data_IF_048819297350
#
_entry.id   IF_048819297350
#
_cell.length_a   1.000
_cell.length_b   1.000
_cell.length_c   1.000
_cell.angle_alpha   90.00
_cell.angle_beta   90.00
_cell.angle_gamma   90.00
#
_symmetry.space_group_name_H-M   'P 1'
#
loop_
_entity.id
_entity.type
_entity.pdbx_description
1 polymer ?
#
# COMPACT_ATOMS: atom_id res chain seq x y z
N UNK A 1 -37.31 0.04 11.31
CA UNK A 1 -36.41 -0.46 9.55
C UNK A 1 -35.23 -0.35 9.92
N UNK A 2 -34.34 0.36 10.19
CA UNK A 2 -33.36 0.90 10.46
C UNK A 2 -32.39 0.14 11.10
N UNK A 3 -32.66 -0.64 12.44
CA UNK A 3 -31.89 -1.45 13.13
C UNK A 3 -32.20 -2.66 12.34
N UNK A 4 -33.14 -3.08 11.63
CA UNK A 4 -33.75 -4.57 10.51
C UNK A 4 -32.45 -4.13 9.49
N UNK A 5 -32.28 -3.03 8.77
CA UNK A 5 -31.53 -2.96 7.46
C UNK A 5 -29.85 -3.20 8.17
N UNK A 6 -29.78 -2.39 9.19
CA UNK A 6 -28.08 -2.06 9.73
C UNK A 6 -28.51 -4.12 10.14
N UNK A 7 -28.81 -4.92 10.50
CA UNK A 7 -28.42 -5.77 11.28
C UNK A 7 -28.31 -6.63 9.91
N UNK A 8 -29.08 -6.18 8.66
CA UNK A 8 -29.05 -7.63 7.91
C UNK A 8 -27.79 -7.29 6.81
N UNK A 9 -27.18 -5.96 6.48
CA UNK A 9 -26.23 -5.85 6.07
C UNK A 9 -24.91 -5.95 7.01
N UNK A 10 -24.81 -5.87 8.23
CA UNK A 10 -23.85 -6.65 8.73
C UNK A 10 -23.86 -8.12 9.22
N UNK A 11 -24.57 -8.80 9.14
CA UNK A 11 -24.68 -10.37 8.81
C UNK A 11 -24.27 -10.88 7.38
N UNK A 12 -24.77 -10.19 6.68
CA UNK A 12 -24.28 -9.83 5.18
C UNK A 12 -22.64 -10.12 4.94
N UNK A 13 -22.69 -9.18 5.45
CA UNK A 13 -20.92 -8.76 5.46
C UNK A 13 -20.29 -9.91 6.62
N UNK A 14 -20.76 -10.14 7.60
CA UNK A 14 -20.30 -11.25 8.16
C UNK A 14 -20.08 -12.93 7.61
N UNK A 15 -21.21 -12.84 6.98
CA UNK A 15 -21.35 -14.09 5.73
C UNK A 15 -19.76 -14.37 5.59
N UNK A 16 -19.56 -13.00 4.15
CA UNK A 16 -18.23 -12.69 3.86
C UNK A 16 -16.93 -12.33 4.01
N UNK A 17 -16.82 -12.76 5.40
CA UNK A 17 -15.64 -12.04 6.51
C UNK A 17 -14.20 -12.85 5.66
N UNK A 18 -14.13 -13.80 5.09
CA UNK A 18 -12.95 -14.10 4.12
C UNK A 18 -12.60 -13.60 3.18
N UNK A 19 -13.74 -13.09 2.53
CA UNK A 19 -13.25 -12.23 1.61
C UNK A 19 -12.90 -10.77 1.71
N UNK A 20 -13.44 -10.15 3.04
CA UNK A 20 -13.13 -8.61 3.62
C UNK A 20 -11.38 -8.90 3.85
N UNK A 21 -11.08 -10.27 5.13
CA UNK A 21 -9.83 -10.47 5.46
C UNK A 21 -8.65 -10.76 3.90
N UNK A 22 -8.94 -11.53 3.07
CA UNK A 22 -8.38 -11.68 1.86
C UNK A 22 -7.74 -10.06 1.44
N UNK A 23 -8.03 -8.86 1.39
CA UNK A 23 -7.90 -7.88 1.12
C UNK A 23 -7.13 -7.03 2.30
N UNK A 24 -6.96 -7.46 3.49
CA UNK A 24 -6.16 -7.08 4.41
C UNK A 24 -4.69 -6.42 3.98
N UNK A 25 -3.75 -5.42 4.17
CA UNK A 25 -2.20 -5.20 3.73
C UNK A 25 -1.32 -5.75 4.86
N UNK A 26 -0.64 -6.98 4.64
CA UNK A 26 0.17 -7.56 5.48
C UNK A 26 0.82 -7.26 6.00
N UNK A 27 1.34 -6.15 6.00
CA UNK A 27 1.99 -5.01 6.79
C UNK A 27 1.06 -4.52 8.04
N UNK A 28 -0.02 -4.22 7.65
CA UNK A 28 -0.57 -3.65 8.81
C UNK A 28 -2.28 -5.06 9.38
N UNK A 29 -1.79 -5.88 9.06
CA UNK A 29 -3.41 -7.09 9.05
C UNK A 29 -3.78 -7.19 10.50
N UNK A 30 -3.18 -7.01 11.39
CA UNK A 30 -3.49 -6.90 13.00
C UNK A 30 -4.32 -6.03 13.11
N UNK A 31 -3.79 -4.64 12.82
CA UNK A 31 -5.45 -3.72 12.72
C UNK A 31 -6.15 -3.60 12.32
N UNK A 32 -6.39 -4.33 11.06
CA UNK A 32 -7.42 -4.44 10.42
C UNK A 32 -8.51 -5.85 10.76
N UNK A 33 -7.89 -6.59 11.76
CA UNK A 33 -8.05 -7.80 12.15
C UNK A 33 -9.37 -7.56 13.86
N UNK A 34 -8.38 -6.44 14.30
CA UNK A 34 -8.83 -5.99 15.50
C UNK A 34 -10.64 -5.28 15.41
N UNK A 35 -10.03 -4.14 14.36
CA UNK A 35 -11.64 -3.62 13.46
C UNK A 35 -12.51 -4.26 13.42
N UNK A 36 -12.78 -5.31 12.67
CA UNK A 36 -13.21 -6.32 12.13
C UNK A 36 -13.75 -7.65 13.40
N UNK A 37 -13.19 -7.67 14.28
CA UNK A 37 -12.85 -8.57 15.48
C UNK A 37 -14.53 -7.51 16.49
N UNK A 38 -13.84 -5.83 16.05
CA UNK A 38 -15.07 -4.94 17.02
C UNK A 38 -16.73 -4.96 16.52
N UNK A 39 -16.71 -5.12 15.05
CA UNK A 39 -17.59 -5.34 13.97
C UNK A 39 -18.57 -6.34 14.63
N UNK A 40 -17.87 -7.44 14.87
CA UNK A 40 -18.47 -9.16 15.32
C UNK A 40 -18.87 -8.88 17.26
N UNK A 41 -17.81 -7.88 17.99
CA UNK A 41 -18.28 -7.94 19.13
C UNK A 41 -19.90 -6.95 18.97
N UNK A 42 -19.67 -5.90 18.60
CA UNK A 42 -21.00 -5.33 18.38
C UNK A 42 -22.50 -5.67 18.01
N UNK A 43 -22.41 -6.64 16.98
CA UNK A 43 -23.18 -7.31 16.60
C UNK A 43 -23.61 -8.52 17.38
N UNK A 44 -22.97 -8.93 17.99
CA UNK A 44 -23.34 -10.19 19.04
C UNK A 44 -24.20 -9.19 20.08
N UNK A 45 -23.76 -8.18 20.35
CA UNK A 45 -24.30 -7.20 21.63
C UNK A 45 -25.40 -7.12 21.03
N UNK A 46 -25.60 -7.09 19.46
CA UNK A 46 -26.97 -6.43 19.19
C UNK A 46 -27.25 -5.09 19.18
N UNK A 47 -25.83 -4.45 19.08
CA UNK A 47 -25.44 -2.78 18.60
C UNK A 47 -25.04 -2.42 16.77
N UNK A 48 -26.71 -3.05 16.58
CA UNK A 48 -26.42 -3.27 14.41
C UNK A 48 -25.85 -1.96 14.07
N UNK A 49 -26.66 -0.59 14.89
CA UNK A 49 -26.25 0.64 14.33
C UNK A 49 -24.37 1.18 14.32
N UNK A 50 -24.05 0.27 15.09
CA UNK A 50 -22.78 0.98 15.17
C UNK A 50 -21.74 -0.15 14.71
N UNK A 51 -22.71 -1.50 14.62
CA UNK A 51 -21.81 -2.54 13.97
C UNK A 51 -20.87 -2.08 12.31
N UNK A 52 -22.68 -1.64 12.16
CA UNK A 52 -22.49 -1.49 10.32
C UNK A 52 -21.64 0.24 10.05
N UNK A 53 -21.85 0.62 11.09
CA UNK A 53 -21.17 2.04 10.77
C UNK A 53 -19.32 1.55 11.36
N UNK A 54 -18.93 0.95 11.46
CA UNK A 54 -17.99 0.50 11.68
C UNK A 54 -17.26 -0.05 10.60
N UNK A 55 -18.30 -1.22 10.21
CA UNK A 55 -18.18 -1.88 8.78
C UNK A 55 -18.00 -1.03 7.58
N UNK A 56 -19.12 -0.11 7.57
CA UNK A 56 -18.71 0.65 6.29
C UNK A 56 -17.20 1.78 6.54
N UNK A 57 -16.73 2.18 7.62
CA UNK A 57 -15.86 2.79 7.66
C UNK A 57 -14.51 1.79 7.23
N UNK A 58 -14.54 0.59 8.34
CA UNK A 58 -13.47 -0.77 7.12
C UNK A 58 -13.34 -0.74 6.05
N UNK A 59 -14.81 -1.20 5.42
CA UNK A 59 -15.01 -1.20 3.59
C UNK A 59 -14.19 0.06 3.16
N UNK A 60 -14.97 1.42 3.71
CA UNK A 60 -14.05 2.70 2.69
C UNK A 60 -13.03 2.50 2.75
N UNK A 61 -11.93 2.37 3.60
CA UNK A 61 -10.71 2.50 4.27
C UNK A 61 -10.14 1.88 3.96
N UNK A 62 -10.56 0.28 3.28
CA UNK A 62 -10.19 -0.75 2.66
C UNK A 62 -10.10 -0.26 1.16
N UNK A 63 -11.17 0.41 0.58
CA UNK A 63 -10.97 0.44 -0.75
C UNK A 63 -10.37 1.59 -1.11
N UNK A 64 -10.25 2.96 0.36
CA UNK A 64 -8.81 3.85 -0.39
C UNK A 64 -7.92 3.07 -0.29
N UNK A 65 -7.27 2.32 0.78
CA UNK A 65 -5.96 1.82 0.49
C UNK A 65 -5.66 1.09 -0.45
N UNK A 66 -6.47 -0.10 -0.82
CA UNK A 66 -5.71 -0.77 -2.62
C UNK A 66 -5.96 0.47 -3.72
N UNK A 67 -6.43 1.97 -3.67
CA UNK A 67 -6.23 2.69 -4.15
C UNK A 67 -4.92 3.05 -4.66
N UNK A 68 -4.57 3.65 -3.38
CA UNK A 68 -3.46 3.66 -2.53
C UNK A 68 -2.23 2.93 -3.05
N UNK A 69 -2.58 1.59 -3.09
CA UNK A 69 -1.19 0.64 -3.47
C UNK A 69 -1.64 0.46 -5.01
N UNK A 70 -2.35 0.80 -5.80
CA UNK A 70 -2.36 0.75 -7.01
C UNK A 70 -1.89 2.28 -8.02
N UNK A 71 -2.07 3.17 -7.13
CA UNK A 71 -1.05 4.48 -7.43
C UNK A 71 0.06 4.22 -7.10
N UNK A 72 0.53 4.16 -6.09
CA UNK A 72 2.31 3.37 -5.65
C UNK A 72 2.62 2.14 -6.71
N UNK A 73 1.65 1.16 -7.14
CA UNK A 73 2.06 0.58 -8.42
C UNK A 73 2.91 0.96 -9.26
N UNK A 74 1.88 2.46 -9.93
CA UNK A 74 2.26 2.76 -11.19
C UNK A 74 3.80 3.29 -10.98
N UNK A 75 3.24 4.05 -9.97
CA UNK A 75 4.61 5.11 -9.28
C UNK A 75 6.06 4.17 -9.18
N UNK A 76 6.04 3.11 -8.75
CA UNK A 76 7.14 2.13 -8.62
C UNK A 76 7.53 1.61 -9.82
N UNK A 77 6.44 0.97 -11.04
CA UNK A 77 7.10 0.77 -12.39
C UNK A 77 7.80 2.51 -12.97
N UNK A 78 6.85 3.18 -13.07
CA UNK A 78 7.54 4.20 -13.29
C UNK A 78 9.11 4.60 -13.02
N UNK A 79 9.39 4.58 -12.11
CA UNK A 79 10.80 4.97 -11.46
C UNK A 79 11.27 3.33 -11.87
N UNK A 80 11.49 2.59 -11.63
CA UNK A 80 12.25 1.24 -12.28
C UNK A 80 12.51 1.03 -13.44
N UNK A 81 11.46 1.68 -14.71
CA UNK A 81 11.64 1.94 -15.86
C UNK A 81 12.77 2.93 -16.04
N UNK A 82 12.35 4.36 -15.45
CA UNK A 82 13.32 5.43 -15.55
C UNK A 82 14.71 5.24 -14.63
N UNK A 83 15.15 4.62 -13.89
CA UNK A 83 15.87 3.56 -13.37
C UNK A 83 16.74 2.86 -14.49
N UNK A 84 16.21 1.72 -15.42
CA UNK A 84 16.61 1.12 -16.59
C UNK A 84 17.18 1.87 -17.29
N UNK A 85 16.32 3.14 -17.74
CA UNK A 85 17.33 4.03 -18.53
C UNK A 85 18.55 4.27 -18.56
N UNK A 86 18.26 5.18 -17.33
CA UNK A 86 19.50 5.61 -16.79
C UNK A 86 20.68 5.18 -16.33
N UNK A 87 20.76 3.98 -15.91
CA UNK A 87 21.68 2.71 -15.60
C UNK A 87 22.39 2.13 -16.75
N UNK A 88 22.14 2.33 -18.19
CA UNK A 88 22.56 2.46 -19.51
C UNK A 88 23.67 3.38 -19.73
N UNK A 89 22.79 5.00 -19.03
CA UNK A 89 23.54 5.95 -19.37
C UNK A 89 24.89 6.23 -18.76
N UNK A 90 25.00 5.55 -17.19
CA UNK A 90 25.84 5.53 -16.56
C UNK A 90 26.22 4.67 -16.74
N UNK A 91 26.14 3.15 -17.67
CA UNK A 91 27.21 2.82 -17.99
C UNK A 91 27.93 3.17 -19.05
N UNK A 92 27.34 4.02 -20.17
CA UNK A 92 27.91 4.14 -20.93
C UNK A 92 28.94 5.81 -20.88
N UNK A 93 28.64 6.41 -19.79
CA UNK A 93 29.66 7.51 -19.16
C UNK A 93 30.99 7.02 -18.06
N UNK A 94 30.93 5.54 -18.41
CA UNK A 94 32.03 5.01 -17.05
C UNK A 94 31.79 5.03 -15.83
N UNK A 95 30.44 5.08 -15.59
CA UNK A 95 29.92 5.22 -14.10
C UNK A 95 29.96 4.11 -13.96
N UNK A 96 30.44 3.14 -13.13
CA UNK A 96 30.44 1.77 -12.75
C UNK A 96 29.20 1.22 -12.03
N UNK A 97 29.22 0.17 -11.91
CA UNK A 97 28.32 -0.86 -10.60
C UNK A 97 28.81 -0.42 -9.12
N UNK A 98 30.08 -0.14 -9.19
CA UNK A 98 30.42 0.32 -7.23
C UNK A 98 30.80 1.83 -7.16
N UNK A 99 29.93 2.62 -8.11
CA UNK A 99 29.61 3.86 -7.79
C UNK A 99 28.57 4.22 -6.86
N UNK A 100 29.60 4.90 -5.41
CA UNK A 100 28.42 5.30 -4.39
C UNK A 100 27.07 6.15 -4.69
N UNK A 101 26.67 6.45 -5.47
CA UNK A 101 25.80 7.68 -5.71
C UNK A 101 24.86 6.57 -6.37
N UNK A 102 25.50 5.76 -7.66
CA UNK A 102 24.52 4.68 -8.78
C UNK A 102 24.18 3.61 -7.39
N UNK A 103 25.03 2.96 -6.44
CA UNK A 103 24.45 1.93 -5.47
C UNK A 103 23.80 2.32 -5.09
N UNK A 104 23.24 3.81 -4.41
CA UNK A 104 22.83 4.41 -3.41
C UNK A 104 21.37 4.64 -4.32
N UNK A 105 21.34 4.95 -5.61
CA UNK A 105 19.85 5.33 -6.50
C UNK A 105 19.02 3.59 -6.30
N UNK A 106 19.89 2.50 -6.74
CA UNK A 106 19.38 1.45 -7.13
C UNK A 106 19.28 0.61 -5.93
N UNK A 107 19.68 1.20 -4.27
CA UNK A 107 19.24 0.97 -3.22
C UNK A 107 17.79 1.48 -3.29
N UNK A 108 17.79 2.40 -3.66
CA UNK A 108 16.09 3.34 -3.15
C UNK A 108 15.04 3.17 -3.74
N UNK A 109 15.43 2.83 -5.13
CA UNK A 109 14.67 1.86 -6.26
C UNK A 109 14.25 0.75 -5.54
N UNK A 110 15.23 -0.16 -4.92
CA UNK A 110 14.50 -1.34 -4.56
C UNK A 110 14.33 -1.42 -3.37
N UNK A 111 14.44 -0.68 -2.45
CA UNK A 111 13.21 -0.37 -1.38
C UNK A 111 11.88 0.43 -1.29
N UNK A 112 11.70 0.55 -2.66
CA UNK A 112 10.35 1.19 -3.05
C UNK A 112 9.64 0.12 -3.00
N UNK A 113 10.00 -0.75 -4.05
CA UNK A 113 9.77 -1.97 -4.52
C UNK A 113 9.34 -3.10 -3.58
N UNK A 114 10.56 -3.15 -2.66
CA UNK A 114 9.82 -3.98 -1.25
C UNK A 114 8.79 -3.35 -0.32
N UNK A 115 9.15 -2.39 -0.07
CA UNK A 115 7.90 -1.52 0.55
C UNK A 115 6.50 -1.68 -0.04
N UNK A 116 6.51 -1.29 -0.86
CA UNK A 116 5.08 -1.97 -1.83
C UNK A 116 4.62 -3.22 -1.39
N UNK A 117 5.58 -4.52 -1.95
CA UNK A 117 5.30 -5.73 -1.87
C UNK A 117 4.69 -6.02 -0.76
N UNK A 118 5.16 -5.60 0.42
CA UNK A 118 4.79 -5.58 1.95
C UNK A 118 3.11 -4.77 2.55
N UNK A 119 3.08 -3.83 1.48
CA UNK A 119 1.56 -2.98 1.51
C UNK A 119 2.19 -2.18 2.24
N UNK A 120 3.43 -1.65 2.79
CA UNK A 120 3.42 -0.12 3.30
C UNK A 120 3.76 0.91 2.52
N UNK A 121 2.17 1.55 2.34
CA UNK A 121 2.47 2.64 1.31
C UNK A 121 3.17 4.01 1.84
N UNK A 122 2.86 4.16 3.50
CA UNK A 122 4.09 4.84 3.55
C UNK A 122 5.20 5.15 3.63
N UNK A 123 6.05 4.04 3.46
CA UNK A 123 7.44 3.60 3.39
C UNK A 123 8.35 3.58 1.97
N UNK A 124 7.21 3.48 0.94
CA UNK A 124 6.73 3.11 -0.75
C UNK A 124 7.46 4.46 -1.03
N UNK A 125 6.08 5.44 -0.66
CA UNK A 125 6.18 7.04 -1.00
C UNK A 125 7.46 7.51 -0.35
N UNK A 126 8.19 7.11 0.31
CA UNK A 126 9.02 8.30 1.11
C UNK A 126 10.22 7.55 0.30
N UNK A 127 10.49 6.29 -0.17
CA UNK A 127 11.51 5.62 -0.98
C UNK A 127 11.67 5.94 -2.47
N UNK A 128 10.27 6.27 -3.14
CA UNK A 128 10.11 6.93 -4.14
C UNK A 128 11.00 8.27 -4.31
N UNK A 129 10.21 9.61 -3.25
CA UNK A 129 10.99 10.22 -2.73
C UNK A 129 12.66 10.34 -3.13
N UNK A 130 12.77 9.49 -2.30
CA UNK A 130 14.14 9.40 -2.52
C UNK A 130 14.78 9.22 -3.71
N UNK A 131 14.53 8.15 -4.17
CA UNK A 131 14.69 7.80 -5.49
C UNK A 131 14.49 8.54 -6.39
N UNK A 132 13.60 9.56 -6.79
CA UNK A 132 13.49 10.36 -7.39
C UNK A 132 14.27 11.24 -7.44
N UNK A 133 14.89 12.03 -6.08
CA UNK A 133 16.02 13.17 -6.11
C UNK A 133 17.60 12.45 -6.72
N UNK A 134 17.50 11.51 -6.04
CA UNK A 134 18.81 10.39 -6.85
C UNK A 134 18.93 10.20 -8.17
N UNK A 135 17.59 10.15 -8.78
CA UNK A 135 17.61 10.00 -10.26
C UNK A 135 18.08 10.92 -10.72
N UNK A 136 17.49 12.13 -10.75
CA UNK A 136 17.63 13.05 -10.79
C UNK A 136 19.22 13.93 -10.85
N UNK A 137 19.99 13.42 -9.64
CA UNK A 137 21.39 13.77 -9.39
C UNK A 137 22.49 12.91 -10.37
N UNK A 138 21.95 11.71 -10.50
CA UNK A 138 22.74 10.88 -11.15
C UNK A 138 22.49 11.13 -12.98
N UNK A 139 21.15 11.73 -13.25
CA UNK A 139 20.73 12.25 -14.58
C UNK A 139 21.65 13.35 -14.91
N UNK A 140 21.97 14.34 -14.19
CA UNK A 140 22.90 15.15 -14.54
C UNK A 140 24.59 15.01 -14.21
N UNK A 141 25.10 13.61 -14.66
CA UNK A 141 26.33 13.32 -14.75
C UNK A 141 26.80 12.54 -15.88
N UNK A 142 25.53 12.36 -16.71
CA UNK A 142 25.19 11.99 -17.85
C UNK A 142 24.75 12.47 -19.14
#
# INVERSE_FOLDING_TARGET
RATSDAMQEVQRALRQTKQIEARFPTAKKSEWETRLEQVVAMADAGEWQDAVQVLNLLTSDLQLHEHKVSEATELVRFVDEEWKILRRRLDSAGIGPVDPDRMAAEKAVSEASIALEGGDIDSCHKALGAASEMLESQNRRV
#
